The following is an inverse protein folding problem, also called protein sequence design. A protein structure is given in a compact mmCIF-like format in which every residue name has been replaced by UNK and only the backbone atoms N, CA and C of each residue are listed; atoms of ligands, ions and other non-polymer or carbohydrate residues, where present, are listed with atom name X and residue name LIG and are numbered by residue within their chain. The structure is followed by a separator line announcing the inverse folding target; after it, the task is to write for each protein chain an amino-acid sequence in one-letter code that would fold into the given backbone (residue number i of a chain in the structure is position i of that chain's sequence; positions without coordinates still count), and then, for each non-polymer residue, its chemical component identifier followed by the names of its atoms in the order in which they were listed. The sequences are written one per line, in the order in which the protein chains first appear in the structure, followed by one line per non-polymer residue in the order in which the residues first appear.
data_IF_877108007667
#
_entry.id   IF_877108007667
#
_cell.length_a   1.000
_cell.length_b   1.000
_cell.length_c   1.000
_cell.angle_alpha   90.00
_cell.angle_beta   90.00
_cell.angle_gamma   90.00
#
_symmetry.space_group_name_H-M   'P 1'
#
loop_
_entity.id
_entity.type
_entity.pdbx_description
1 polymer ?
#
# COMPACT_ATOMS: atom_id res chain seq x y z
N UNK A 1 -50.53 -9.26 30.68
CA UNK A 1 -49.34 -10.03 29.63
C UNK A 1 -48.41 -8.61 30.67
N UNK A 2 -47.42 -9.30 31.02
CA UNK A 2 -46.03 -8.46 31.70
C UNK A 2 -45.49 -7.72 30.33
N UNK A 3 -45.35 -6.17 30.66
CA UNK A 3 -44.44 -4.96 29.80
C UNK A 3 -43.11 -5.80 29.45
N UNK A 4 -42.61 -6.35 30.70
CA UNK A 4 -41.14 -6.64 30.78
C UNK A 4 -40.81 -7.56 29.72
N UNK A 5 -41.41 -8.98 29.98
CA UNK A 5 -41.51 -9.96 28.69
C UNK A 5 -41.63 -9.69 27.50
N UNK A 6 -42.58 -8.57 27.00
CA UNK A 6 -42.74 -8.11 25.44
C UNK A 6 -41.29 -7.80 25.22
N UNK A 7 -40.76 -6.90 26.03
CA UNK A 7 -39.43 -6.03 25.66
C UNK A 7 -38.44 -7.02 25.93
N UNK A 8 -38.15 -8.33 26.18
CA UNK A 8 -37.19 -9.25 26.38
C UNK A 8 -36.81 -10.14 24.97
N UNK A 9 -38.31 -10.89 24.97
CA UNK A 9 -38.39 -11.33 23.34
C UNK A 9 -38.37 -10.18 21.83
N UNK A 10 -38.65 -8.72 22.29
CA UNK A 10 -38.08 -8.36 20.77
C UNK A 10 -36.56 -7.68 21.00
N UNK A 11 -35.89 -7.79 22.09
CA UNK A 11 -34.76 -7.66 22.62
C UNK A 11 -33.85 -9.48 21.59
N UNK A 12 -34.44 -10.03 22.08
CA UNK A 12 -33.64 -11.65 21.67
C UNK A 12 -33.87 -11.85 20.25
N UNK A 13 -34.90 -11.26 19.47
CA UNK A 13 -35.47 -11.60 18.30
C UNK A 13 -34.65 -10.60 17.07
N UNK A 14 -34.09 -9.42 17.86
CA UNK A 14 -32.98 -8.11 17.21
C UNK A 14 -31.78 -8.73 16.93
N UNK A 15 -30.93 -9.57 17.89
CA UNK A 15 -29.92 -9.59 17.88
C UNK A 15 -29.72 -10.40 16.44
N UNK A 16 -30.00 -11.47 16.34
CA UNK A 16 -29.56 -12.11 14.76
C UNK A 16 -29.44 -10.99 13.74
N UNK A 17 -30.61 -10.14 13.59
CA UNK A 17 -30.62 -9.18 12.18
C UNK A 17 -29.68 -8.47 12.68
N UNK A 18 -28.96 -7.70 13.93
CA UNK A 18 -27.84 -6.63 14.50
C UNK A 18 -26.30 -7.81 13.96
N UNK A 19 -26.50 -8.84 14.03
CA UNK A 19 -25.60 -9.65 14.08
C UNK A 19 -25.32 -9.76 12.56
N UNK A 20 -26.19 -9.84 11.60
CA UNK A 20 -26.24 -10.35 10.20
C UNK A 20 -25.57 -9.38 9.06
N UNK A 21 -26.01 -7.49 10.21
CA UNK A 21 -26.08 -6.43 9.63
C UNK A 21 -24.16 -5.67 9.68
N UNK A 22 -24.17 -6.32 10.99
CA UNK A 22 -22.35 -5.95 11.36
C UNK A 22 -21.77 -6.97 10.56
N UNK A 23 -21.90 -8.70 10.27
CA UNK A 23 -21.16 -9.20 9.49
C UNK A 23 -21.06 -8.47 8.16
N UNK A 24 -22.52 -8.44 7.38
CA UNK A 24 -22.76 -7.70 5.85
C UNK A 24 -21.59 -6.41 6.06
N UNK A 25 -21.43 -5.86 6.92
CA UNK A 25 -20.86 -4.56 6.77
C UNK A 25 -19.27 -4.73 6.92
N UNK A 26 -18.81 -5.52 7.79
CA UNK A 26 -17.46 -5.97 7.94
C UNK A 26 -16.72 -6.66 6.55
N UNK A 27 -17.73 -7.37 5.98
CA UNK A 27 -17.13 -8.13 4.46
C UNK A 27 -17.02 -6.94 3.34
N UNK A 28 -18.00 -6.07 3.19
CA UNK A 28 -17.81 -5.52 2.23
C UNK A 28 -16.74 -4.15 2.71
N UNK A 29 -16.46 -4.11 3.78
CA UNK A 29 -15.01 -3.20 4.13
C UNK A 29 -14.00 -4.61 3.45
N UNK A 30 -13.84 -5.56 4.08
CA UNK A 30 -13.03 -6.32 3.70
C UNK A 30 -12.61 -6.22 1.83
N UNK A 31 -13.87 -6.62 1.51
CA UNK A 31 -13.77 -6.34 -0.30
C UNK A 31 -13.03 -4.99 -0.57
N UNK A 32 -13.63 -4.09 -0.43
CA UNK A 32 -13.50 -2.42 -0.84
C UNK A 32 -11.95 -2.34 -0.30
N UNK A 33 -11.39 -2.87 0.81
CA UNK A 33 -10.06 -2.98 1.36
C UNK A 33 -8.82 -3.67 -0.07
N UNK A 34 -9.33 -4.96 0.28
CA UNK A 34 -8.92 -6.23 -1.12
C UNK A 34 -8.34 -5.40 -2.59
N UNK A 35 -9.76 -4.75 -2.87
CA UNK A 35 -9.69 -4.09 -3.99
C UNK A 35 -8.64 -2.60 -4.14
N UNK A 36 -8.37 -1.95 -3.09
CA UNK A 36 -7.73 -0.73 -3.22
C UNK A 36 -6.26 -1.72 -2.93
N UNK A 37 -5.72 -2.37 -2.34
CA UNK A 37 -4.36 -3.15 -1.81
C UNK A 37 -4.26 -3.53 -3.62
N UNK A 38 -5.03 -4.19 -3.89
CA UNK A 38 -4.96 -4.42 -5.17
C UNK A 38 -4.15 -3.49 -6.32
N UNK A 39 -5.25 -2.35 -6.34
CA UNK A 39 -4.94 -1.50 -6.90
C UNK A 39 -3.49 -0.50 -6.46
N UNK A 40 -3.22 -0.76 -5.47
CA UNK A 40 -2.14 -0.11 -4.93
C UNK A 40 -0.84 -0.80 -5.57
N UNK A 41 -0.93 -1.87 -5.37
CA UNK A 41 -0.16 -3.12 -5.99
C UNK A 41 0.19 -2.86 -7.27
N UNK A 42 -0.34 -2.75 -8.37
CA UNK A 42 -0.35 -1.97 -10.03
C UNK A 42 0.08 -0.86 -9.73
N UNK A 43 -0.21 0.41 -9.33
CA UNK A 43 0.10 1.29 -9.35
C UNK A 43 1.96 1.52 -8.61
N UNK A 44 1.84 0.50 -7.89
CA UNK A 44 4.06 0.61 -7.54
C UNK A 44 4.26 -0.51 -8.26
N UNK A 45 3.99 -1.36 -9.03
CA UNK A 45 4.06 -2.32 -10.40
C UNK A 45 4.64 -1.09 -10.78
N UNK A 46 3.88 -0.04 -11.85
CA UNK A 46 3.86 0.56 -13.05
C UNK A 46 5.07 1.81 -12.35
N UNK A 47 4.52 1.96 -11.80
CA UNK A 47 6.25 3.08 -10.86
C UNK A 47 7.58 2.15 -11.05
N UNK A 48 7.40 1.46 -10.52
CA UNK A 48 8.68 0.51 -10.77
C UNK A 48 9.29 -0.11 -11.88
N UNK A 49 8.68 0.25 -13.16
CA UNK A 49 8.73 -0.49 -14.38
C UNK A 49 9.08 0.59 -14.74
N UNK A 50 8.42 2.25 -14.81
CA UNK A 50 8.61 3.31 -15.08
C UNK A 50 10.40 3.86 -14.67
N UNK A 51 10.60 3.49 -13.96
CA UNK A 51 11.79 3.68 -13.17
C UNK A 51 12.78 2.99 -13.73
N UNK A 52 12.54 1.58 -13.91
CA UNK A 52 13.83 0.81 -14.88
C UNK A 52 13.84 1.56 -16.26
N UNK A 53 12.59 1.27 -16.87
CA UNK A 53 12.98 2.20 -18.60
C UNK A 53 13.52 3.69 -18.03
N UNK A 54 13.41 4.54 -17.14
CA UNK A 54 14.53 5.85 -16.58
C UNK A 54 15.86 5.33 -17.09
N UNK A 55 16.02 4.27 -16.02
CA UNK A 55 17.40 4.11 -15.44
C UNK A 55 17.90 3.48 -17.03
N UNK A 56 17.29 2.62 -17.79
CA UNK A 56 17.59 2.08 -19.13
C UNK A 56 18.24 3.03 -20.02
N UNK A 57 17.29 4.04 -19.90
CA UNK A 57 17.69 4.92 -21.24
C UNK A 57 18.76 5.85 -20.50
N UNK A 58 18.92 5.81 -19.05
CA UNK A 58 20.04 7.04 -18.84
C UNK A 58 21.15 6.62 -18.19
N UNK A 59 21.51 5.22 -18.69
CA UNK A 59 22.93 4.26 -18.68
C UNK A 59 23.14 4.04 -17.33
N UNK A 60 21.65 3.53 -16.65
CA UNK A 60 21.44 2.95 -15.30
C UNK A 60 21.64 4.18 -13.84
N UNK A 61 21.23 5.40 -14.29
CA UNK A 61 21.27 6.16 -13.32
C UNK A 61 19.76 6.38 -13.14
N UNK A 62 19.66 6.17 -11.71
CA UNK A 62 18.24 6.47 -11.03
C UNK A 62 17.74 7.80 -10.96
N UNK A 63 16.06 8.08 -11.28
CA UNK A 63 15.65 9.18 -11.05
C UNK A 63 15.89 10.07 -9.81
N UNK A 64 15.66 11.82 -9.79
CA UNK A 64 16.22 12.24 -8.75
C UNK A 64 14.35 11.98 -7.95
N UNK A 65 14.93 11.12 -7.30
CA UNK A 65 13.71 10.30 -6.03
C UNK A 65 14.11 11.30 -4.86
N UNK A 66 15.20 12.25 -4.71
CA UNK A 66 14.68 13.07 -3.16
C UNK A 66 13.76 14.30 -3.45
N UNK A 67 13.26 14.51 -5.01
CA UNK A 67 12.42 15.46 -4.31
C UNK A 67 11.27 15.02 -5.58
N UNK A 68 9.98 14.76 -5.30
CA UNK A 68 8.55 14.56 -6.02
C UNK A 68 8.50 14.70 -7.01
N UNK A 69 8.40 16.15 -6.88
CA UNK A 69 8.13 16.81 -8.36
C UNK A 69 9.33 16.79 -9.43
N UNK A 70 10.49 16.47 -9.49
CA UNK A 70 11.94 16.13 -9.97
C UNK A 70 11.33 14.50 -10.88
N UNK A 71 11.06 13.61 -9.58
CA UNK A 71 10.33 12.28 -10.32
C UNK A 71 9.61 12.24 -11.03
N UNK A 72 8.31 12.70 -10.95
CA UNK A 72 7.39 13.01 -11.89
C UNK A 72 7.77 13.68 -13.25
N UNK A 73 8.46 14.12 -13.25
CA UNK A 73 8.82 15.07 -14.34
C UNK A 73 9.62 14.05 -14.95
N UNK A 74 10.71 13.38 -14.42
CA UNK A 74 11.85 12.73 -15.12
C UNK A 74 11.18 10.78 -15.37
N UNK A 75 10.31 10.74 -14.47
CA UNK A 75 8.86 9.83 -14.85
C UNK A 75 7.63 10.21 -15.66
N UNK A 76 7.75 11.35 -16.47
CA UNK A 76 6.59 11.33 -16.81
C UNK A 76 6.14 10.90 -18.39
N UNK A 77 7.73 10.62 -19.22
CA UNK A 77 7.48 10.03 -21.11
C UNK A 77 7.10 8.34 -20.69
N UNK A 78 7.11 7.68 -19.22
CA UNK A 78 7.07 6.45 -18.90
C UNK A 78 5.54 6.03 -18.08
N UNK A 79 4.98 7.23 -17.49
CA UNK A 79 3.75 6.96 -17.02
C UNK A 79 2.27 8.02 -17.05
N UNK A 80 1.08 7.59 -17.19
CA UNK A 80 0.16 7.98 -17.49
C UNK A 80 0.15 8.97 -15.88
N UNK A 81 0.22 9.29 -14.64
CA UNK A 81 0.50 10.27 -14.00
C UNK A 81 -0.36 10.18 -12.80
N UNK A 82 -1.19 9.55 -12.62
CA UNK A 82 -2.39 8.91 -11.59
C UNK A 82 -1.28 8.30 -10.27
N UNK A 83 -0.09 7.11 -11.35
CA UNK A 83 0.36 6.12 -10.46
C UNK A 83 1.35 6.11 -8.60
N UNK A 84 1.48 7.81 -8.58
CA UNK A 84 2.45 8.57 -8.05
C UNK A 84 1.42 8.33 -6.22
N UNK A 85 0.12 8.11 -6.43
CA UNK A 85 -0.65 8.21 -4.95
C UNK A 85 -1.24 6.60 -4.78
N UNK A 86 -0.53 6.71 -3.29
CA UNK A 86 -1.24 4.78 -3.25
C UNK A 86 -2.94 4.93 -3.09
N UNK A 87 -3.46 4.03 -3.53
CA UNK A 87 -5.28 3.59 -3.75
C UNK A 87 -5.39 3.41 -2.13
N UNK A 88 -4.67 2.72 -1.28
CA UNK A 88 -4.97 2.38 -0.09
C UNK A 88 -4.76 3.44 1.25
N UNK A 89 -3.63 4.04 0.97
CA UNK A 89 -3.13 5.35 2.02
C UNK A 89 -3.69 6.19 1.52
N UNK A 90 -4.20 6.83 0.06
CA UNK A 90 -4.77 8.07 -0.46
C UNK A 90 -3.48 9.12 -0.44
N UNK A 91 -1.91 8.43 0.07
CA UNK A 91 -0.84 9.21 0.08
C UNK A 91 0.32 8.90 -0.50
N UNK A 92 1.18 9.85 -1.22
CA UNK A 92 2.24 9.77 -1.99
C UNK A 92 3.03 8.45 -1.46
N UNK A 93 3.81 7.27 -2.76
CA UNK A 93 4.44 6.38 -2.27
C UNK A 93 6.00 6.91 -1.29
N UNK A 94 6.62 6.32 -1.24
CA UNK A 94 7.68 6.77 -0.09
C UNK A 94 8.75 5.93 -1.52
N UNK A 95 9.82 6.91 -1.86
CA UNK A 95 10.95 6.40 -2.61
C UNK A 95 12.44 6.98 -1.94
N UNK A 96 13.35 5.21 -2.31
CA UNK A 96 14.45 5.59 -1.11
C UNK A 96 15.61 6.61 -1.61
N UNK A 97 15.37 7.98 -1.13
CA UNK A 97 16.05 9.24 -1.60
C UNK A 97 17.45 8.39 -1.61
N UNK A 98 17.90 7.84 -1.13
CA UNK A 98 19.33 6.99 -0.76
C UNK A 98 19.97 6.84 -2.12
N UNK A 99 18.98 6.50 -3.21
CA UNK A 99 19.36 5.45 -4.68
C UNK A 99 19.18 7.08 -5.73
N UNK A 100 18.60 8.25 -5.43
CA UNK A 100 18.43 9.03 -6.23
C UNK A 100 19.86 9.34 -7.03
N UNK A 101 19.83 9.67 -7.90
CA UNK A 101 21.17 9.93 -9.24
C UNK A 101 21.97 9.03 -9.26
N UNK A 102 22.21 7.52 -8.45
CA UNK A 102 23.10 6.78 -8.54
C UNK A 102 23.02 6.13 -9.37
N UNK A 103 23.88 5.29 -9.85
CA UNK A 103 24.24 4.51 -10.77
C UNK A 103 24.16 2.98 -10.19
N UNK A 104 22.96 1.82 -10.94
CA UNK A 104 23.21 0.96 -10.13
C UNK A 104 23.60 -0.08 -10.98
N UNK A 105 24.56 -0.33 -10.69
CA UNK A 105 25.97 -1.50 -11.15
C UNK A 105 25.04 -3.04 -11.26
N UNK A 106 24.46 -3.36 -9.97
CA UNK A 106 23.47 -4.43 -9.76
C UNK A 106 22.25 -4.45 -8.97
N UNK A 107 21.08 -4.63 -9.47
CA UNK A 107 19.81 -4.28 -9.41
C UNK A 107 18.88 -5.31 -8.33
N UNK A 108 19.65 -6.21 -8.00
CA UNK A 108 18.46 -7.74 -7.84
C UNK A 108 17.98 -7.49 -5.99
N UNK A 109 18.04 -6.73 -5.51
CA UNK A 109 17.56 -6.75 -4.42
C UNK A 109 17.27 -5.53 -3.07
N UNK A 110 17.09 -4.01 -4.09
CA UNK A 110 16.91 -2.71 -3.91
C UNK A 110 15.19 -2.47 -3.55
N UNK A 111 14.77 -1.56 -2.32
CA UNK A 111 13.66 -1.22 -2.34
C UNK A 111 13.70 -0.06 -2.76
N UNK A 112 12.69 0.03 -3.89
CA UNK A 112 12.66 1.21 -4.65
C UNK A 112 11.66 1.99 -4.08
N UNK A 113 10.47 1.68 -3.75
CA UNK A 113 9.32 2.76 -3.27
C UNK A 113 8.52 1.63 -1.88
N UNK A 114 7.62 2.13 -1.57
CA UNK A 114 6.77 1.96 -0.13
C UNK A 114 5.59 2.59 -0.29
N UNK A 115 4.49 1.83 0.43
CA UNK A 115 3.28 2.58 1.03
C UNK A 115 3.91 3.38 2.07
N UNK A 116 3.36 4.70 2.24
CA UNK A 116 3.41 5.10 3.68
C UNK A 116 2.08 4.38 3.79
N UNK A 117 2.04 4.31 5.93
CA UNK A 117 1.58 3.66 6.56
C UNK A 117 0.31 3.68 6.39
N UNK A 118 0.16 1.97 5.97
CA UNK A 118 -1.15 1.52 5.79
C UNK A 118 -2.70 1.84 7.02
N UNK A 119 -3.80 2.60 6.30
CA UNK A 119 -4.62 3.96 7.21
C UNK A 119 -5.51 2.81 7.88
N UNK A 120 -5.76 1.24 8.00
CA UNK A 120 -6.57 0.41 8.90
C UNK A 120 -7.10 -1.05 8.70
N UNK A 121 -6.44 -1.73 9.36
CA UNK A 121 -6.43 -2.89 9.29
C UNK A 121 -8.36 -3.48 9.85
N UNK A 122 -9.09 -4.39 9.89
CA UNK A 122 -10.04 -4.28 10.54
C UNK A 122 -10.72 -4.66 11.77
N UNK A 123 -9.62 -5.36 12.42
CA UNK A 123 -9.74 -5.41 13.82
C UNK A 123 -8.30 -5.56 14.59
N UNK A 124 -7.23 -5.15 14.10
CA UNK A 124 -5.94 -5.06 15.06
C UNK A 124 -5.35 -4.23 14.54
N UNK A 125 -4.70 -3.38 15.19
CA UNK A 125 -3.46 -2.87 14.33
C UNK A 125 -2.16 -3.29 13.98
N UNK A 126 -2.01 -4.83 14.23
CA UNK A 126 -1.17 -5.62 13.94
C UNK A 126 -1.17 -6.33 12.83
N UNK A 127 -2.37 -5.97 11.62
CA UNK A 127 -2.79 -6.77 10.54
C UNK A 127 -2.21 -5.26 9.20
N UNK A 128 -1.39 -4.60 9.65
CA UNK A 128 -1.27 -3.22 8.73
C UNK A 128 -0.08 -4.05 8.03
N UNK A 129 -0.79 -3.79 6.22
CA UNK A 129 0.25 -4.47 5.12
C UNK A 129 0.98 -3.07 4.58
N UNK A 130 1.98 -3.54 3.82
CA UNK A 130 2.63 -1.98 3.18
C UNK A 130 2.78 -3.15 1.94
N UNK A 131 2.84 -2.16 0.73
CA UNK A 131 2.82 -2.54 -0.52
C UNK A 131 4.46 -2.71 -0.77
N UNK A 132 6.03 -3.04 -1.07
CA UNK A 132 6.99 -2.96 -1.04
C UNK A 132 7.05 -3.22 -2.52
N UNK A 133 8.08 -2.64 -3.22
CA UNK A 133 8.35 -2.94 -4.58
C UNK A 133 10.05 -3.37 -4.35
N UNK A 134 10.73 -4.20 -4.41
CA UNK A 134 12.02 -4.94 -4.49
C UNK A 134 12.16 -5.29 -5.92
N UNK A 135 13.52 -4.40 -6.70
CA UNK A 135 13.61 -5.34 -7.65
C UNK A 135 12.63 -6.00 -8.88
N UNK A 136 12.16 -7.18 -8.94
CA UNK A 136 11.08 -7.58 -9.73
C UNK A 136 10.03 -8.25 -9.21
N UNK A 137 9.91 -8.17 -7.78
CA UNK A 137 8.66 -8.16 -6.93
C UNK A 137 8.20 -7.41 -5.90
N UNK A 138 6.54 -7.46 -6.29
CA UNK A 138 5.95 -6.77 -5.65
C UNK A 138 4.96 -7.36 -4.47
N UNK A 139 5.10 -7.23 -3.27
CA UNK A 139 4.86 -8.15 -2.44
C UNK A 139 3.61 -7.10 -1.29
N UNK A 140 2.80 -7.67 -0.41
CA UNK A 140 2.39 -6.86 0.49
C UNK A 140 3.04 -7.76 2.26
N UNK A 141 3.46 -6.54 2.92
CA UNK A 141 4.52 -7.31 3.98
C UNK A 141 3.58 -6.63 4.86
N UNK A 142 3.69 -7.49 5.73
CA UNK A 142 2.99 -7.05 7.72
C UNK A 142 3.80 -5.85 7.81
N UNK A 143 3.31 -4.87 8.67
CA UNK A 143 4.17 -3.93 9.10
C UNK A 143 5.55 -4.50 10.47
N UNK A 144 4.83 -5.47 11.62
CA UNK A 144 6.09 -6.06 11.94
C UNK A 144 7.24 -6.49 11.15
N UNK A 145 7.06 -6.86 10.14
CA UNK A 145 8.12 -7.80 8.61
C UNK A 145 9.14 -5.94 8.57
N UNK A 146 7.95 -5.35 7.61
CA UNK A 146 8.79 -3.87 7.35
C UNK A 146 9.59 -3.07 8.47
N UNK A 147 9.42 -2.84 9.87
CA UNK A 147 10.07 -2.97 10.92
C UNK A 147 11.45 -2.97 11.12
N UNK A 148 11.73 -4.16 10.72
CA UNK A 148 12.85 -5.24 10.68
C UNK A 148 13.33 -5.21 9.43
N UNK A 149 12.60 -5.46 8.69
CA UNK A 149 13.53 -5.19 6.77
C UNK A 149 13.85 -3.59 6.69
N UNK A 150 13.32 -2.43 7.11
CA UNK A 150 13.82 -1.29 6.34
C UNK A 150 14.77 -1.20 6.84
N UNK A 151 15.03 -1.89 8.12
CA UNK A 151 16.58 -1.60 8.65
C UNK A 151 17.77 -2.15 7.44
N UNK A 152 17.28 -3.31 7.88
CA UNK A 152 18.30 -4.26 6.17
C UNK A 152 18.06 -3.49 5.12
N UNK A 153 17.41 -3.32 4.51
CA UNK A 153 17.30 -2.33 3.40
C UNK A 153 17.85 -0.82 3.32
N UNK A 154 18.59 -0.58 4.74
CA UNK A 154 19.37 0.89 4.76
C UNK A 154 17.99 1.91 4.55
N UNK A 155 16.54 2.12 4.42
CA UNK A 155 15.45 2.61 4.65
C UNK A 155 15.80 3.43 5.91
N UNK A 156 15.35 4.77 6.07
CA UNK A 156 15.17 5.80 7.00
C UNK A 156 14.10 5.11 8.01
#
# INVERSE_FOLDING_TARGET
MNKKLILLIAVILSIPVIVFAQNKINNMQRIKRAQLMQKTLGQAQSLSLAIRQYSFDNKGNMPPMNNLTALKQALKPYLGGSDFISAASGKPFIFNTKLSGKKLVDSNFIVWLYDPKPTSGPNNPKDLYRVVGYSNHFTTMPEKIWQSEKKTFGLP
#
